data_IF_595858253245
#
_entry.id   IF_595858253245
#
_cell.length_a   1.000
_cell.length_b   1.000
_cell.length_c   1.000
_cell.angle_alpha   90.00
_cell.angle_beta   90.00
_cell.angle_gamma   90.00
#
_symmetry.space_group_name_H-M   'P 1'
#
loop_
_entity.id
_entity.type
_entity.pdbx_description
1 polymer ?
#
# COMPACT_ATOMS: atom_id res chain seq x y z
N UNK A 1 -6.57 -38.25 -52.01
CA UNK A 1 -6.29 -38.93 -50.57
C UNK A 1 -5.24 -37.83 -50.12
N UNK A 2 -5.66 -36.45 -50.10
CA UNK A 2 -6.20 -36.14 -48.18
C UNK A 2 -5.09 -36.73 -47.44
N UNK A 3 -3.92 -35.93 -47.34
CA UNK A 3 -3.05 -36.04 -46.08
C UNK A 3 -3.26 -34.49 -44.76
N UNK A 4 -3.57 -34.34 -43.90
CA UNK A 4 -4.01 -33.51 -43.49
C UNK A 4 -2.87 -32.85 -42.71
N UNK A 5 -2.99 -31.16 -43.07
CA UNK A 5 -2.40 -30.44 -42.18
C UNK A 5 -3.07 -29.62 -40.84
N UNK A 6 -2.21 -30.65 -39.74
CA UNK A 6 -2.96 -29.91 -38.21
C UNK A 6 -1.76 -29.09 -37.93
N UNK A 7 -2.29 -27.94 -38.68
CA UNK A 7 -1.92 -26.18 -37.67
C UNK A 7 -2.31 -26.34 -36.08
N UNK A 8 -1.11 -26.90 -35.14
CA UNK A 8 -1.18 -26.65 -34.08
C UNK A 8 -1.61 -25.15 -33.37
N UNK A 9 -2.52 -24.53 -33.28
CA UNK A 9 -2.64 -23.21 -32.67
C UNK A 9 -2.27 -22.82 -31.39
N UNK A 10 -1.08 -22.52 -31.06
CA UNK A 10 -0.56 -22.42 -29.45
C UNK A 10 -1.41 -21.32 -29.14
N UNK A 11 -2.18 -21.01 -28.30
CA UNK A 11 -2.65 -19.76 -28.00
C UNK A 11 -1.88 -19.43 -26.44
N UNK A 12 -1.09 -18.49 -27.04
CA UNK A 12 0.26 -17.44 -25.89
C UNK A 12 -0.78 -16.92 -25.07
N UNK A 13 -1.16 -17.57 -24.13
CA UNK A 13 -2.15 -16.70 -23.37
C UNK A 13 -0.85 -15.70 -22.69
N UNK A 14 -1.37 -14.29 -22.96
CA UNK A 14 -0.39 -13.56 -22.53
C UNK A 14 -0.81 -13.16 -21.39
N UNK A 15 -0.17 -13.60 -20.64
CA UNK A 15 -0.04 -13.27 -19.09
C UNK A 15 0.32 -11.72 -19.07
N UNK A 16 -0.39 -10.88 -19.05
CA UNK A 16 -0.35 -9.20 -18.36
C UNK A 16 0.64 -9.25 -17.27
N UNK A 17 1.60 -9.66 -17.01
CA UNK A 17 2.53 -10.02 -15.69
C UNK A 17 2.55 -8.72 -15.49
N UNK A 18 2.12 -8.33 -13.93
CA UNK A 18 2.45 -7.15 -13.08
C UNK A 18 3.46 -7.08 -12.67
N UNK A 19 4.36 -6.10 -13.37
CA UNK A 19 5.93 -5.54 -13.05
C UNK A 19 5.79 -4.93 -11.73
N UNK A 20 6.66 -5.39 -10.75
CA UNK A 20 6.74 -4.97 -9.72
C UNK A 20 7.53 -3.01 -9.78
N UNK A 21 6.55 -1.93 -9.18
CA UNK A 21 7.42 -0.88 -9.23
C UNK A 21 7.12 -0.57 -10.54
N UNK A 22 6.21 -0.96 -11.59
CA UNK A 22 5.96 -0.55 -12.96
C UNK A 22 3.99 -0.54 -12.53
N UNK A 23 3.26 -1.59 -12.62
CA UNK A 23 2.37 -1.85 -12.57
C UNK A 23 1.61 -1.40 -11.76
N UNK A 24 2.08 -1.88 -10.26
CA UNK A 24 1.87 -1.96 -8.95
C UNK A 24 1.68 -0.63 -7.81
N UNK A 25 1.84 0.43 -8.89
CA UNK A 25 2.64 2.02 -8.13
C UNK A 25 1.01 3.13 -8.19
N UNK A 26 0.61 3.32 -6.83
CA UNK A 26 -0.67 4.24 -7.15
C UNK A 26 0.60 5.70 -6.69
N UNK A 27 0.13 6.99 -7.18
CA UNK A 27 -0.03 8.42 -6.66
C UNK A 27 -0.67 8.46 -5.67
N UNK A 28 -0.21 9.20 -4.40
CA UNK A 28 -0.88 9.86 -3.40
C UNK A 28 -0.93 11.30 -4.00
N UNK A 29 -1.99 11.67 -3.46
CA UNK A 29 -2.64 13.05 -3.96
C UNK A 29 -1.16 13.97 -3.22
N UNK A 30 -0.79 14.93 -4.45
CA UNK A 30 0.13 16.35 -3.98
C UNK A 30 -1.02 17.30 -3.36
N UNK A 31 -0.55 17.50 -2.03
CA UNK A 31 -1.59 18.00 -1.04
C UNK A 31 0.11 19.54 -0.80
N UNK A 32 0.77 19.76 -1.13
CA UNK A 32 1.78 21.03 -1.58
C UNK A 32 1.28 22.24 -1.55
N UNK A 33 1.29 23.01 -0.44
CA UNK A 33 0.61 24.13 -0.14
C UNK A 33 -0.57 24.44 0.38
N UNK A 34 -1.13 23.36 0.31
CA UNK A 34 -2.27 23.55 1.41
C UNK A 34 -2.40 23.56 2.70
N UNK A 35 -3.57 23.95 3.84
CA UNK A 35 -4.45 24.09 4.72
C UNK A 35 -3.14 22.66 5.98
N UNK A 36 -3.45 21.44 5.91
CA UNK A 36 -3.11 20.37 6.18
C UNK A 36 -1.43 20.48 7.12
N UNK A 37 -1.50 19.79 8.52
CA UNK A 37 -0.03 20.20 8.83
C UNK A 37 0.79 18.90 8.38
N UNK A 38 0.56 18.10 7.59
CA UNK A 38 0.96 16.89 6.96
C UNK A 38 0.71 17.14 5.24
N UNK A 39 1.82 17.37 4.71
CA UNK A 39 1.34 17.58 3.56
C UNK A 39 2.63 16.45 2.39
N UNK A 40 2.09 16.13 1.08
CA UNK A 40 2.69 14.94 0.47
C UNK A 40 2.99 15.95 -0.82
N UNK A 41 4.09 15.64 -1.49
CA UNK A 41 4.65 16.39 -2.70
C UNK A 41 5.17 14.75 -3.73
N UNK A 42 4.40 14.80 -4.62
CA UNK A 42 4.63 13.61 -5.72
C UNK A 42 5.55 12.42 -4.77
N UNK A 43 4.20 11.95 -3.68
CA UNK A 43 4.95 10.74 -3.01
C UNK A 43 4.16 9.32 -3.93
N UNK A 44 4.89 8.13 -4.35
CA UNK A 44 4.83 7.18 -4.95
C UNK A 44 4.67 6.07 -4.03
N UNK A 45 3.32 4.72 -4.19
CA UNK A 45 3.76 4.08 -3.17
C UNK A 45 3.08 3.16 -4.20
N UNK A 46 4.15 1.61 -3.77
CA UNK A 46 3.64 0.44 -4.44
C UNK A 46 2.78 -0.40 -3.75
N UNK A 47 1.83 -1.46 -4.41
CA UNK A 47 0.70 -2.30 -3.52
C UNK A 47 1.21 -3.23 -3.80
N UNK A 48 0.98 -4.32 -2.96
CA UNK A 48 0.95 -5.93 -2.62
C UNK A 48 -0.25 -6.40 -1.81
N UNK A 49 -0.15 -7.97 -2.77
CA UNK A 49 -1.49 -8.99 -1.78
C UNK A 49 -1.06 -8.84 -0.64
N UNK A 50 -1.89 -9.90 0.14
CA UNK A 50 -1.35 -10.62 1.20
C UNK A 50 0.06 -11.87 2.06
N UNK A 51 0.54 -11.76 0.45
CA UNK A 51 1.85 -13.06 -0.30
C UNK A 51 2.95 -11.60 -0.16
N UNK A 52 2.94 -10.89 0.06
CA UNK A 52 4.02 -9.74 -0.56
C UNK A 52 3.83 -9.73 -2.18
N UNK A 53 3.23 -10.29 -3.01
CA UNK A 53 3.74 -10.48 -4.54
C UNK A 53 2.44 -8.99 -4.96
N UNK A 54 3.16 -8.20 -5.77
CA UNK A 54 2.88 -7.22 -6.72
C UNK A 54 1.14 -7.06 -7.17
N UNK A 55 0.14 -6.25 -6.46
CA UNK A 55 -1.05 -6.31 -6.65
C UNK A 55 -1.06 -5.76 -7.84
N UNK A 56 -1.57 -6.31 -8.55
CA UNK A 56 -2.68 -5.67 -9.82
C UNK A 56 -4.02 -6.38 -10.71
N UNK A 57 -5.05 -5.19 -11.28
CA UNK A 57 -5.45 -5.67 -11.93
C UNK A 57 -5.23 -5.31 -13.27
N UNK A 58 -5.10 -6.33 -13.89
CA UNK A 58 -4.31 -6.40 -15.42
C UNK A 58 -3.28 -5.00 -15.19
N UNK A 59 -3.27 -4.30 -16.21
CA UNK A 59 -1.43 -3.15 -16.17
C UNK A 59 -2.21 -2.14 -15.21
N UNK A 60 -2.79 -2.07 -14.38
CA UNK A 60 -3.29 -1.44 -13.42
C UNK A 60 -3.06 -1.75 -11.74
N UNK A 61 -2.56 -0.98 -10.68
CA UNK A 61 -2.42 -1.09 -9.37
C UNK A 61 -3.95 -1.15 -9.03
N UNK A 62 -3.75 -2.27 -8.01
CA UNK A 62 -4.93 -2.77 -7.64
C UNK A 62 -4.45 -3.01 -5.69
N UNK A 63 -5.61 -2.20 -4.91
CA UNK A 63 -5.44 -2.00 -3.45
C UNK A 63 -6.21 -3.65 -2.95
N UNK A 64 -5.46 -4.77 -2.48
CA UNK A 64 -5.86 -5.43 -1.86
C UNK A 64 -6.11 -5.86 -0.59
N UNK A 65 -7.18 -6.16 -0.11
CA UNK A 65 -7.40 -6.24 1.75
C UNK A 65 -7.80 -7.82 1.75
N UNK A 66 -7.09 -8.48 2.50
CA UNK A 66 -5.42 -7.95 3.17
C UNK A 66 -4.27 -7.85 2.31
N UNK A 67 -3.71 -7.13 2.14
CA UNK A 67 -2.77 -6.54 1.64
C UNK A 67 -1.63 -5.40 2.39
N UNK A 68 -0.43 -5.18 1.54
CA UNK A 68 0.45 -4.01 1.75
C UNK A 68 0.53 -2.84 0.89
N UNK A 69 0.91 -1.84 1.47
CA UNK A 69 1.04 -0.10 0.56
C UNK A 69 2.79 -0.16 1.13
N UNK A 70 3.69 0.14 0.50
CA UNK A 70 5.04 0.27 0.55
C UNK A 70 4.96 1.61 -0.09
N UNK A 71 5.78 2.95 0.69
CA UNK A 71 6.15 4.81 0.31
C UNK A 71 7.46 3.86 -0.80
N UNK A 72 7.39 4.31 -1.96
CA UNK A 72 8.57 4.38 -2.62
C UNK A 72 9.45 6.01 -2.93
N UNK A 73 8.72 6.74 -2.65
CA UNK A 73 9.61 7.91 -3.08
C UNK A 73 8.61 9.03 -2.63
N UNK A 74 8.99 10.52 -2.76
CA UNK A 74 8.43 11.37 -2.44
C UNK A 74 8.92 12.63 -1.37
N UNK A 75 7.72 13.31 -0.89
CA UNK A 75 8.27 14.12 0.02
C UNK A 75 7.54 14.50 1.06
N UNK A 76 7.22 14.40 2.22
CA UNK A 76 6.38 14.54 3.94
C UNK A 76 7.02 15.81 3.95
N UNK A 77 6.08 16.85 4.30
CA UNK A 77 6.54 17.88 4.71
C UNK A 77 5.76 18.59 6.01
N UNK A 78 5.94 18.45 7.12
CA UNK A 78 5.31 18.60 8.26
C UNK A 78 5.49 20.18 9.00
N UNK A 79 4.69 20.78 8.84
CA UNK A 79 4.23 22.17 9.19
C UNK A 79 4.84 21.95 10.68
N UNK A 80 4.11 21.38 11.70
CA UNK A 80 3.85 21.79 12.95
C UNK A 80 4.57 20.31 13.57
N UNK A 81 4.59 20.48 14.74
CA UNK A 81 4.97 19.15 15.56
C UNK A 81 3.73 18.80 16.24
N UNK A 82 3.68 17.18 15.54
CA UNK A 82 2.36 16.58 16.08
C UNK A 82 2.88 15.55 17.46
N UNK A 83 1.62 15.19 18.23
CA UNK A 83 1.97 14.02 19.15
C UNK A 83 1.73 12.78 19.08
N UNK A 84 1.98 12.40 17.55
CA UNK A 84 1.54 11.17 17.31
C UNK A 84 1.70 9.55 17.57
N UNK A 85 3.03 9.65 18.30
CA UNK A 85 3.01 9.01 19.47
C UNK A 85 1.86 8.39 20.25
N UNK A 86 1.60 9.70 20.76
CA UNK A 86 0.24 9.43 21.78
C UNK A 86 -1.46 9.60 21.08
N UNK A 87 -1.31 9.60 19.88
CA UNK A 87 -2.41 9.78 19.27
C UNK A 87 -2.33 9.64 17.95
N UNK A 88 -2.15 8.46 17.41
CA UNK A 88 -1.99 7.76 15.82
C UNK A 88 -2.99 7.45 15.72
N UNK A 89 -4.37 7.85 15.47
CA UNK A 89 -5.97 6.98 15.48
C UNK A 89 -5.97 7.73 14.10
N UNK A 90 -6.12 7.00 13.26
CA UNK A 90 -6.36 7.27 11.48
C UNK A 90 -8.07 7.08 11.62
N UNK A 91 -8.84 8.00 11.23
CA UNK A 91 -10.22 8.11 10.94
C UNK A 91 -10.30 7.88 9.44
N UNK A 92 -11.00 6.92 9.38
CA UNK A 92 -11.48 6.11 8.28
C UNK A 92 -12.57 6.76 7.75
N UNK A 93 -12.60 7.42 6.11
CA UNK A 93 -13.78 7.24 5.19
C UNK A 93 -13.85 6.62 4.12
N UNK A 94 -14.41 5.34 4.07
CA UNK A 94 -14.25 4.01 2.97
C UNK A 94 -15.78 4.49 2.68
N UNK A 95 -15.55 4.50 1.18
CA UNK A 95 -16.70 4.16 0.12
C UNK A 95 -16.62 3.34 -0.96
N UNK A 96 -17.57 2.49 -1.12
CA UNK A 96 -17.48 1.33 -1.77
C UNK A 96 -18.41 2.23 -3.28
N UNK A 97 -18.01 2.27 -4.82
CA UNK A 97 -18.98 2.87 -5.68
C UNK A 97 -19.67 1.18 -5.95
N UNK A 98 -21.00 1.29 -5.53
CA UNK A 98 -21.84 0.38 -5.36
C UNK A 98 -23.03 1.14 -4.36
N UNK A 99 -24.07 1.03 -5.61
CA UNK A 99 -25.54 1.46 -5.03
C UNK A 99 -25.51 0.85 -4.11
N UNK A 100 -26.04 -1.00 -3.88
CA UNK A 100 -26.09 -1.69 -2.42
C UNK A 100 -25.07 -1.64 -0.83
N UNK A 101 -23.75 -1.69 -0.83
CA UNK A 101 -22.56 -0.97 -0.13
C UNK A 101 -22.48 0.28 0.39
N UNK A 102 -22.32 1.05 -0.41
CA UNK A 102 -22.50 2.56 -0.37
C UNK A 102 -20.53 2.96 0.74
N UNK A 103 -21.11 4.03 1.58
CA UNK A 103 -20.17 4.10 2.28
C UNK A 103 -20.13 3.28 3.81
N UNK A 104 -18.75 2.67 3.57
CA UNK A 104 -18.67 1.48 4.65
C UNK A 104 -18.12 2.02 6.07
N UNK A 105 -17.45 3.21 6.46
CA UNK A 105 -17.14 4.01 6.82
C UNK A 105 -17.18 5.57 7.03
N UNK A 106 -17.52 6.09 7.98
CA UNK A 106 -17.61 7.61 7.79
C UNK A 106 -16.53 8.57 9.04
N UNK A 107 -15.54 8.76 8.92
CA UNK A 107 -15.07 9.84 10.03
C UNK A 107 -14.47 9.39 10.96
N UNK A 108 -13.50 7.46 10.70
CA UNK A 108 -14.12 6.08 12.09
C UNK A 108 -15.06 5.58 12.27
N UNK A 109 -16.39 6.13 11.90
CA UNK A 109 -17.17 5.20 12.57
C UNK A 109 -17.64 4.17 11.64
N UNK A 110 -18.34 3.24 11.53
CA UNK A 110 -19.03 2.37 11.22
C UNK A 110 -20.29 2.51 10.83
N UNK A 111 -20.18 2.16 9.57
CA UNK A 111 -21.82 2.65 8.81
C UNK A 111 -22.26 1.76 8.26
N UNK A 112 -21.57 0.31 8.15
CA UNK A 112 -22.08 -1.27 7.72
C UNK A 112 -21.67 -2.32 8.54
N UNK A 113 -22.69 -2.66 9.03
CA UNK A 113 -22.50 -3.94 9.95
C UNK A 113 -21.55 -5.15 10.53
N UNK A 114 -21.87 -5.20 8.63
CA UNK A 114 -20.27 -6.39 7.69
C UNK A 114 -18.67 -5.93 8.10
N UNK A 115 -18.37 -4.48 8.76
CA UNK A 115 -17.54 -4.02 9.04
C UNK A 115 -16.89 -4.23 10.35
N UNK A 116 -16.22 -4.97 10.84
CA UNK A 116 -15.59 -5.54 12.10
C UNK A 116 -15.15 -4.08 12.95
N UNK A 117 -15.81 -3.72 14.15
CA UNK A 117 -15.41 -3.39 15.49
C UNK A 117 -13.94 -2.70 15.13
N UNK A 118 -13.31 -1.85 15.17
CA UNK A 118 -11.88 -1.14 15.10
C UNK A 118 -11.44 -0.68 13.84
N UNK A 119 -12.03 -1.74 12.64
CA UNK A 119 -11.56 -1.31 11.58
C UNK A 119 -11.68 -0.09 10.28
N UNK A 120 -12.45 1.08 11.33
CA UNK A 120 -12.59 2.16 10.76
C UNK A 120 -12.05 3.11 11.44
N UNK A 121 -11.18 2.94 12.33
CA UNK A 121 -10.20 3.57 13.47
C UNK A 121 -8.16 2.73 13.52
N UNK A 122 -7.65 3.22 12.24
CA UNK A 122 -6.22 2.53 12.63
C UNK A 122 -5.26 2.89 13.37
N UNK A 123 -4.67 2.25 14.38
CA UNK A 123 -3.57 3.41 14.28
C UNK A 123 -2.27 3.61 13.37
N UNK A 124 -2.20 4.59 12.84
CA UNK A 124 -1.11 4.75 12.17
C UNK A 124 0.03 4.45 12.29
N UNK A 125 0.51 4.51 13.38
CA UNK A 125 2.11 3.94 13.99
C UNK A 125 2.27 2.52 13.93
N UNK A 126 0.95 1.77 14.77
CA UNK A 126 0.50 0.81 14.98
C UNK A 126 0.84 -0.52 13.45
N UNK A 127 0.20 -0.03 12.20
CA UNK A 127 0.50 -0.48 11.61
C UNK A 127 1.75 -0.40 10.39
N UNK A 128 2.07 0.79 10.18
CA UNK A 128 3.11 1.03 9.60
C UNK A 128 4.37 0.40 10.43
N UNK A 129 4.42 -0.01 12.00
CA UNK A 129 5.10 -0.44 12.34
C UNK A 129 5.13 -2.06 11.88
N UNK A 130 4.12 -2.87 11.81
CA UNK A 130 3.90 -4.28 11.18
C UNK A 130 4.26 -4.06 9.80
N UNK A 131 4.02 -3.19 8.89
CA UNK A 131 4.36 -3.35 7.68
C UNK A 131 5.91 -2.65 7.40
N UNK A 132 6.96 -2.89 8.46
CA UNK A 132 8.39 -2.24 8.39
C UNK A 132 8.73 -0.99 7.77
N UNK A 133 7.65 -0.12 7.99
CA UNK A 133 7.75 1.40 7.95
C UNK A 133 7.72 2.31 8.97
N UNK A 134 8.23 1.73 10.17
CA UNK A 134 8.71 1.88 11.55
C UNK A 134 9.03 3.33 11.97
N UNK A 135 10.02 3.60 11.19
CA UNK A 135 10.27 5.54 10.73
C UNK A 135 9.03 6.51 10.04
N UNK A 136 8.14 5.92 9.53
CA UNK A 136 7.17 6.82 9.26
C UNK A 136 6.29 7.43 10.24
N UNK A 137 6.44 7.30 11.82
CA UNK A 137 6.01 8.30 12.42
C UNK A 137 6.73 8.71 13.41
N UNK A 138 8.14 8.65 13.19
CA UNK A 138 9.14 9.60 13.14
C UNK A 138 9.10 11.15 12.22
N UNK A 139 9.01 10.53 11.54
CA UNK A 139 9.04 12.10 9.74
C UNK A 139 8.00 12.27 10.17
N UNK A 140 6.75 11.91 10.27
CA UNK A 140 5.75 13.11 10.56
C UNK A 140 5.16 13.21 11.62
N UNK A 141 5.87 12.99 13.12
CA UNK A 141 5.89 13.41 14.14
C UNK A 141 7.19 15.02 14.32
N UNK A 142 7.85 14.53 13.92
CA UNK A 142 9.25 15.86 13.46
C UNK A 142 8.69 16.92 12.03
N UNK A 143 8.68 18.30 12.63
CA UNK A 143 8.66 19.28 11.63
C UNK A 143 9.51 19.07 10.78
N UNK A 144 9.45 19.61 9.66
CA UNK A 144 10.32 19.77 8.27
C UNK A 144 10.12 19.54 7.53
N UNK A 145 10.88 19.38 6.11
CA UNK A 145 10.74 18.44 5.07
C UNK A 145 11.19 16.88 5.00
N UNK A 146 10.57 16.33 4.89
CA UNK A 146 11.41 15.23 4.52
C UNK A 146 11.50 14.65 3.22
N UNK A 147 12.29 14.00 3.02
CA UNK A 147 12.21 13.60 1.73
C UNK A 147 12.48 12.10 2.12
N UNK A 148 11.52 11.14 0.82
CA UNK A 148 11.44 9.56 0.71
C UNK A 148 11.76 9.34 -0.35
N UNK A 149 13.42 9.33 -0.05
CA UNK A 149 14.54 9.33 -0.54
C UNK A 149 14.12 7.27 -0.93
N UNK A 150 14.28 6.84 -2.37
CA UNK A 150 14.19 5.39 -2.77
C UNK A 150 14.92 4.51 -1.39
N UNK A 151 13.33 3.84 -0.52
CA UNK A 151 13.49 3.46 0.32
C UNK A 151 14.01 2.30 0.20
N UNK A 152 14.77 1.88 -0.32
CA UNK A 152 15.59 0.43 -1.15
C UNK A 152 16.94 1.10 -0.47
N UNK A 153 17.53 2.14 -0.40
CA UNK A 153 18.97 1.94 0.44
C UNK A 153 19.17 1.68 1.40
N UNK A 154 18.71 1.03 2.68
CA UNK A 154 18.67 0.90 3.97
C UNK A 154 18.21 -0.76 3.97
N UNK A 155 17.91 -1.75 3.67
CA UNK A 155 18.17 -3.27 3.69
C UNK A 155 18.72 -3.49 2.58
N UNK A 156 20.19 -3.39 2.58
CA UNK A 156 20.64 -4.06 2.49
C UNK A 156 21.57 -5.29 3.88
N UNK A 157 20.95 -6.77 3.25
CA UNK A 157 21.36 -7.60 4.18
C UNK A 157 20.46 -7.99 5.47
N UNK A 158 18.94 -8.16 5.11
CA UNK A 158 18.60 -9.34 5.95
C UNK A 158 18.37 -10.55 5.20
N UNK A 159 18.95 -11.57 5.68
CA UNK A 159 19.09 -12.72 4.64
C UNK A 159 17.49 -13.13 4.94
N UNK A 160 16.86 -14.02 3.84
CA UNK A 160 15.66 -14.92 3.60
C UNK A 160 15.97 -15.58 4.82
N UNK A 161 14.74 -15.52 6.18
CA UNK A 161 15.23 -16.86 6.97
C UNK A 161 14.99 -18.35 6.81
N UNK A 162 16.15 -18.72 6.25
CA UNK A 162 16.04 -20.13 5.66
C UNK A 162 15.00 -21.25 6.67
N UNK A 163 14.14 -21.64 6.65
CA UNK A 163 13.37 -22.58 7.39
C UNK A 163 14.72 -23.45 7.59
N UNK A 164 14.51 -24.00 8.65
CA UNK A 164 15.57 -25.36 9.54
C UNK A 164 15.07 -26.28 8.72
N UNK A 165 15.34 -27.00 8.13
CA UNK A 165 15.56 -27.79 7.08
C UNK A 165 15.88 -29.54 8.46
N UNK A 166 14.36 -29.76 9.38
CA UNK A 166 14.68 -31.09 10.42
C UNK A 166 15.25 -32.12 9.56
N UNK A 167 16.46 -32.48 9.76
CA UNK A 167 16.90 -34.03 9.92
C UNK A 167 16.77 -34.77 10.68
N UNK A 168 15.93 -35.69 10.48
CA UNK A 168 16.10 -37.09 11.45
C UNK A 168 15.80 -38.45 10.07
#
# INVERSE_FOLDING_TARGET
MKTLFVLAAAVLAVSFACVDKVDNIIKIADLSGGSLNVQFANVLAATYDANGAPACSGSHPDVRIPGQIKLISGQITVKKQMDLVTSSDLKLTVTKDSWLIGTVCKDGEKKNPFVPDGDCQVSLCGEANKFGHGDLCKIIDTPGVHTLENLEGERASTEPSSFPRSRE
#
